data_IF_723973746432
#
_entry.id   IF_723973746432
#
_cell.length_a   1.000
_cell.length_b   1.000
_cell.length_c   1.000
_cell.angle_alpha   90.00
_cell.angle_beta   90.00
_cell.angle_gamma   90.00
#
_symmetry.space_group_name_H-M   'P 1'
#
loop_
_entity.id
_entity.type
_entity.pdbx_description
1 polymer ?
#
# COMPACT_ATOMS: atom_id res chain seq x y z
N UNK A 1 -5.84 -10.23 -1.12
CA UNK A 1 -5.82 -10.73 0.00
C UNK A 1 -6.01 -10.63 1.49
N UNK A 2 -6.28 -11.37 2.77
CA UNK A 2 -6.51 -10.81 3.35
C UNK A 2 -5.75 -10.68 4.47
N UNK A 3 -5.67 -9.48 5.51
CA UNK A 3 -4.41 -9.18 6.24
C UNK A 3 -5.27 -8.50 7.58
N UNK A 4 -4.19 -8.68 8.43
CA UNK A 4 -4.61 -7.70 9.72
C UNK A 4 -3.39 -7.14 9.97
N UNK A 5 -4.04 -5.73 9.99
CA UNK A 5 -3.05 -4.68 10.16
C UNK A 5 -3.74 -3.82 11.71
N UNK A 6 -2.54 -3.65 12.61
CA UNK A 6 -3.13 -3.19 14.04
C UNK A 6 -4.49 -3.25 14.38
N UNK A 7 -4.63 -5.12 14.14
CA UNK A 7 -5.68 -5.15 14.85
C UNK A 7 -7.35 -5.01 13.77
N UNK A 8 -6.74 -4.29 12.67
CA UNK A 8 -7.90 -4.60 11.51
C UNK A 8 -7.73 -5.29 10.47
N UNK A 9 -8.74 -5.98 10.44
CA UNK A 9 -8.93 -6.94 9.06
C UNK A 9 -9.34 -6.54 7.99
N UNK A 10 -8.59 -6.85 7.30
CA UNK A 10 -8.43 -5.81 5.78
C UNK A 10 -8.35 -6.85 4.20
N UNK A 11 -9.34 -6.67 3.96
CA UNK A 11 -9.55 -8.04 2.37
C UNK A 11 -9.07 -6.92 0.77
N UNK A 12 -8.62 -7.49 0.31
CA UNK A 12 -8.77 -7.45 -1.64
C UNK A 12 -7.29 -6.83 -1.88
N UNK A 13 -6.37 -6.42 -0.56
CA UNK A 13 -5.13 -6.29 -0.43
C UNK A 13 -4.35 -6.75 -1.55
N UNK A 14 -3.43 -6.09 -1.97
CA UNK A 14 -2.16 -6.28 -2.48
C UNK A 14 -0.27 -5.89 -1.95
N UNK A 15 0.22 -7.28 -1.84
CA UNK A 15 1.43 -7.05 -0.96
C UNK A 15 2.87 -6.75 -1.63
N UNK A 16 3.96 -5.59 -1.18
CA UNK A 16 5.35 -5.09 -1.69
C UNK A 16 6.16 -4.97 -0.67
N UNK A 17 6.81 -5.71 -1.28
CA UNK A 17 8.32 -5.35 -0.41
C UNK A 17 9.44 -4.16 -0.33
N UNK A 18 8.50 -2.76 -0.86
CA UNK A 18 9.13 -1.80 -0.63
C UNK A 18 9.09 -1.34 0.79
N UNK A 19 10.05 -0.49 1.49
CA UNK A 19 10.02 0.27 2.52
C UNK A 19 8.71 1.01 2.98
N UNK A 20 8.31 1.33 3.73
CA UNK A 20 7.40 2.41 4.02
C UNK A 20 7.48 3.37 5.43
N UNK A 21 7.03 4.37 5.76
CA UNK A 21 7.58 4.86 7.38
C UNK A 21 5.77 5.01 7.54
N UNK A 22 5.78 4.79 9.26
CA UNK A 22 4.37 5.51 10.25
C UNK A 22 4.48 6.64 9.15
N UNK A 23 3.06 6.98 8.47
CA UNK A 23 2.71 8.61 8.32
C UNK A 23 2.69 8.42 6.48
N UNK A 24 3.11 7.20 6.00
CA UNK A 24 3.12 6.95 4.93
C UNK A 24 1.94 6.67 4.15
N UNK A 25 0.85 6.34 4.85
CA UNK A 25 -0.46 5.41 4.63
C UNK A 25 -1.58 6.74 3.74
N UNK A 26 -1.82 6.13 2.84
CA UNK A 26 -2.26 6.83 1.99
C UNK A 26 -1.66 7.21 0.24
N UNK A 27 -0.36 7.06 0.94
CA UNK A 27 0.69 7.45 -0.38
C UNK A 27 0.52 6.65 -1.78
N UNK A 28 0.62 6.87 -3.05
CA UNK A 28 0.59 6.30 -3.71
C UNK A 28 1.44 5.06 -4.71
N UNK A 29 1.37 3.87 -4.91
CA UNK A 29 1.84 3.00 -5.25
C UNK A 29 1.74 3.01 -7.06
N UNK A 30 3.01 3.39 -7.41
CA UNK A 30 2.95 3.89 -9.00
C UNK A 30 4.36 2.67 -9.43
N UNK A 31 3.71 2.05 -11.04
CA UNK A 31 4.34 2.04 -11.35
C UNK A 31 4.93 2.74 -12.83
N UNK A 32 6.00 3.55 -13.17
CA UNK A 32 5.73 5.08 -14.25
C UNK A 32 4.68 5.69 -13.98
N UNK A 33 3.74 5.51 -14.83
CA UNK A 33 2.89 6.25 -14.96
C UNK A 33 1.29 5.78 -14.78
N UNK A 34 1.35 4.67 -13.96
CA UNK A 34 -0.07 3.70 -14.04
C UNK A 34 -0.13 3.49 -12.04
N UNK A 35 -1.25 4.32 -11.94
CA UNK A 35 -1.31 4.15 -10.36
C UNK A 35 -1.77 2.47 -10.04
N UNK A 36 -0.99 1.99 -9.29
CA UNK A 36 -1.36 0.92 -8.96
C UNK A 36 -2.27 0.37 -7.33
N UNK A 37 -2.20 1.66 -6.55
CA UNK A 37 -2.79 1.62 -5.06
C UNK A 37 -2.66 2.18 -3.90
N UNK A 38 -2.96 1.75 -3.16
CA UNK A 38 -2.94 3.19 -1.75
C UNK A 38 -1.96 2.88 -0.67
N UNK A 39 -1.12 3.15 -0.01
CA UNK A 39 -0.88 2.09 1.08
C UNK A 39 -1.90 2.26 2.05
N UNK A 40 -2.03 1.13 2.73
CA UNK A 40 -2.72 1.03 4.13
C UNK A 40 -2.08 0.79 5.23
N UNK A 41 -0.98 0.05 5.30
CA UNK A 41 0.32 -0.54 6.22
C UNK A 41 1.07 -1.46 6.15
N UNK A 42 1.85 -2.24 7.03
CA UNK A 42 2.11 -3.16 6.73
C UNK A 42 2.91 -3.46 8.15
N UNK A 43 4.54 -4.01 7.99
CA UNK A 43 5.50 -4.23 9.13
C UNK A 43 5.88 -2.68 9.29
N UNK A 44 5.88 -2.72 10.74
CA UNK A 44 6.33 -1.22 11.49
C UNK A 44 7.97 -0.84 11.18
N UNK A 45 8.39 -0.28 10.36
CA UNK A 45 9.64 0.25 9.83
C UNK A 45 9.84 1.23 10.48
N UNK A 46 11.05 1.60 11.30
CA UNK A 46 11.51 2.92 11.96
C UNK A 46 12.28 3.72 10.84
N UNK A 47 12.44 3.16 9.81
CA UNK A 47 13.88 3.74 8.75
C UNK A 47 13.86 3.09 7.71
N UNK A 48 13.87 3.70 6.43
CA UNK A 48 13.78 3.65 5.26
C UNK A 48 14.83 3.92 4.72
N UNK A 49 16.09 3.63 4.21
CA UNK A 49 17.30 3.25 3.56
C UNK A 49 17.60 2.58 2.00
N UNK A 50 18.58 2.82 1.57
CA UNK A 50 18.37 1.74 0.69
C UNK A 50 18.85 -0.26 0.70
N UNK A 51 18.56 -0.31 1.81
CA UNK A 51 18.73 -1.40 2.43
C UNK A 51 17.80 -2.24 2.98
N UNK A 52 16.75 -1.36 3.30
CA UNK A 52 15.39 -1.66 3.56
C UNK A 52 14.47 -2.50 2.65
N UNK A 53 14.80 -2.21 1.19
CA UNK A 53 13.85 -3.01 -0.02
C UNK A 53 14.04 -4.53 0.46
N UNK A 54 13.26 -4.98 0.47
CA UNK A 54 13.40 -6.50 0.31
C UNK A 54 13.10 -7.26 1.26
N UNK A 55 12.95 -7.00 2.67
CA UNK A 55 12.85 -7.46 4.27
C UNK A 55 11.73 -7.15 4.45
N UNK A 56 11.01 -6.49 4.02
CA UNK A 56 9.61 -5.90 4.90
C UNK A 56 8.17 -6.18 4.14
N UNK A 57 7.31 -6.44 4.72
CA UNK A 57 5.66 -6.62 3.68
C UNK A 57 4.73 -5.28 3.72
N UNK A 58 5.13 -4.34 3.21
CA UNK A 58 3.42 -3.25 3.07
C UNK A 58 2.50 -3.82 1.95
N UNK A 59 1.22 -3.47 2.52
CA UNK A 59 0.10 -4.02 2.01
C UNK A 59 -0.72 -2.37 1.94
N UNK A 60 -1.15 -2.56 0.48
CA UNK A 60 -2.03 -1.70 -0.70
C UNK A 60 -3.19 -1.62 -0.72
N UNK A 61 -4.20 -1.12 -0.86
CA UNK A 61 -5.70 -0.92 -1.36
C UNK A 61 -5.19 -1.07 -2.73
N UNK A 62 -6.31 -1.84 -3.69
CA UNK A 62 -6.21 -1.38 -4.91
C UNK A 62 -7.00 -0.52 -5.54
N UNK A 63 -6.06 0.88 -6.36
CA UNK A 63 -6.87 1.51 -6.51
C UNK A 63 -8.19 1.61 -7.57
N UNK A 64 -8.02 0.54 -8.59
CA UNK A 64 -9.33 0.11 -9.36
C UNK A 64 -10.13 -0.17 -8.03
N UNK A 65 -10.35 -0.52 -7.28
CA UNK A 65 -11.63 -0.58 -5.88
C UNK A 65 -12.00 0.37 -5.61
N UNK A 66 -11.20 1.15 -5.47
CA UNK A 66 -11.59 2.65 -4.64
C UNK A 66 -12.31 3.76 -6.53
N UNK A 67 -11.55 3.41 -7.69
CA UNK A 67 -12.20 4.35 -8.76
C UNK A 67 -13.52 3.88 -8.66
N UNK A 68 -13.80 2.29 -8.96
CA UNK A 68 -15.11 1.47 -9.46
C UNK A 68 -16.01 1.60 -8.23
N UNK A 69 -15.69 2.01 -7.33
CA UNK A 69 -17.13 2.09 -5.87
C UNK A 69 -17.42 3.56 -6.07
N UNK A 70 -16.54 4.52 -6.46
CA UNK A 70 -16.77 5.86 -6.39
C UNK A 70 -16.91 6.62 -7.66
N UNK A 71 -16.88 5.80 -8.70
CA UNK A 71 -17.11 6.44 -10.57
C UNK A 71 -16.33 7.60 -10.45
N UNK A 72 -14.65 7.12 -9.84
CA UNK A 72 -13.80 8.28 -10.44
C UNK A 72 -13.10 7.70 -11.42
N UNK A 73 -12.05 8.59 -11.72
CA UNK A 73 -10.97 8.47 -13.03
C UNK A 73 -9.81 9.28 -12.22
N UNK A 74 -8.50 8.58 -12.42
CA UNK A 74 -7.53 9.07 -12.71
C UNK A 74 -7.00 10.48 -13.78
N UNK A 75 -6.02 11.41 -13.51
CA UNK A 75 -6.30 12.49 -14.52
C UNK A 75 -4.52 12.72 -14.70
#
# INVERSE_FOLDING_TARGET
MTVSIEGKVLYGMFGSNVCVLGGDSGDPALNGTTALGLLSGGTSETVCDSSSSGTHRNYFTKVQTVLDERGLHVY
#
